data_IF_819533579721
#
_entry.id   IF_819533579721
#
_cell.length_a   1.000
_cell.length_b   1.000
_cell.length_c   1.000
_cell.angle_alpha   90.00
_cell.angle_beta   90.00
_cell.angle_gamma   90.00
#
_symmetry.space_group_name_H-M   'P 1'
#
loop_
_entity.id
_entity.type
_entity.pdbx_description
1 polymer ?
#
# COMPACT_ATOMS: atom_id res chain seq x y z
N UNK A 1 -5.83 12.82 14.85
CA UNK A 1 -5.25 12.01 13.96
C UNK A 1 -4.35 11.34 14.49
N UNK A 2 -4.01 9.94 14.48
CA UNK A 2 -2.95 9.42 14.68
C UNK A 2 -1.87 9.95 13.55
N UNK A 3 -1.24 10.31 14.00
CA UNK A 3 -0.07 10.86 13.20
C UNK A 3 0.93 9.49 12.07
N UNK A 4 0.76 10.19 10.72
CA UNK A 4 1.50 9.07 9.81
C UNK A 4 3.12 8.82 10.76
N UNK A 5 3.27 7.49 11.04
CA UNK A 5 5.16 7.47 11.21
C UNK A 5 5.85 7.93 10.17
N UNK A 6 6.72 8.70 11.00
CA UNK A 6 7.46 9.86 10.77
C UNK A 6 8.35 9.19 9.60
N UNK A 7 9.10 7.42 9.89
CA UNK A 7 9.61 6.39 8.68
C UNK A 7 8.67 6.00 7.73
N UNK A 8 7.79 6.06 8.01
CA UNK A 8 7.06 5.63 6.63
C UNK A 8 6.89 7.04 5.78
N UNK A 9 6.71 8.04 6.38
CA UNK A 9 6.90 9.36 5.37
C UNK A 9 8.14 9.62 4.55
N UNK A 10 8.94 9.42 5.87
CA UNK A 10 10.68 9.14 5.24
C UNK A 10 10.56 9.00 3.94
N UNK A 11 10.34 7.33 4.51
CA UNK A 11 10.75 6.30 3.38
C UNK A 11 9.81 6.64 2.01
N UNK A 12 8.68 7.62 1.79
CA UNK A 12 8.31 7.90 0.90
C UNK A 12 8.82 8.74 -0.14
N UNK A 13 9.45 9.72 0.69
CA UNK A 13 10.25 10.70 -0.25
C UNK A 13 11.69 10.45 -0.34
N UNK A 14 11.97 9.54 0.21
CA UNK A 14 13.13 8.70 -0.39
C UNK A 14 13.13 7.78 -1.70
N UNK A 15 11.75 6.99 -1.57
CA UNK A 15 11.22 6.69 -2.98
C UNK A 15 10.83 7.40 -3.93
N UNK A 16 10.21 8.45 -3.67
CA UNK A 16 10.10 9.53 -4.59
C UNK A 16 11.03 9.93 -5.43
N UNK A 17 12.71 10.47 -4.52
CA UNK A 17 13.60 10.80 -4.81
C UNK A 17 14.36 10.17 -6.12
N UNK A 18 14.18 8.74 -5.50
CA UNK A 18 14.56 7.48 -6.47
C UNK A 18 14.07 7.09 -7.73
N UNK A 19 13.29 7.18 -7.52
CA UNK A 19 11.92 7.06 -9.23
C UNK A 19 12.35 8.01 -9.75
N UNK A 20 12.61 9.35 -9.41
CA UNK A 20 12.59 10.37 -10.49
C UNK A 20 14.58 10.28 -11.02
N UNK A 21 15.01 9.43 -10.05
CA UNK A 21 16.21 9.65 -10.64
C UNK A 21 15.74 8.52 -11.79
N UNK A 22 15.25 7.53 -11.97
CA UNK A 22 15.04 6.49 -12.95
C UNK A 22 14.45 7.01 -13.68
N UNK A 23 13.34 7.84 -13.36
CA UNK A 23 12.45 8.68 -14.58
C UNK A 23 12.37 10.09 -14.14
N UNK A 24 12.10 11.21 -14.57
CA UNK A 24 11.76 12.65 -14.10
C UNK A 24 10.43 12.66 -14.30
N UNK A 25 9.53 12.15 -14.81
CA UNK A 25 7.99 11.81 -14.91
C UNK A 25 7.45 11.14 -13.57
N UNK A 26 8.38 10.20 -12.88
CA UNK A 26 8.05 9.10 -12.39
C UNK A 26 6.59 9.39 -11.55
N UNK A 27 5.20 8.98 -10.88
CA UNK A 27 5.02 9.54 -10.06
C UNK A 27 4.36 7.47 -9.19
N UNK A 28 3.84 8.03 -8.36
CA UNK A 28 3.20 7.22 -7.23
C UNK A 28 2.16 6.61 -8.07
N UNK A 29 1.90 4.96 -7.87
CA UNK A 29 0.92 4.53 -8.48
C UNK A 29 0.14 3.39 -7.50
N UNK A 30 0.92 2.74 -6.85
CA UNK A 30 -0.02 1.87 -5.36
C UNK A 30 1.40 1.77 -4.52
N UNK A 31 0.87 2.13 -3.29
CA UNK A 31 1.57 1.57 -1.61
C UNK A 31 1.33 -0.27 -1.49
N UNK A 32 1.95 -1.13 -1.72
CA UNK A 32 1.72 -2.38 -0.97
C UNK A 32 2.35 -2.95 0.48
N UNK A 33 1.75 -3.06 1.47
CA UNK A 33 2.04 -3.49 2.60
C UNK A 33 2.10 -5.03 3.06
N UNK A 34 3.07 -5.35 3.92
CA UNK A 34 2.48 -6.94 4.51
C UNK A 34 3.06 -7.02 5.55
N UNK A 35 2.09 -7.35 6.52
CA UNK A 35 2.62 -8.13 7.79
C UNK A 35 1.94 -9.26 8.18
N UNK A 36 1.96 -9.93 9.41
CA UNK A 36 1.39 -11.67 9.70
C UNK A 36 0.71 -10.89 10.89
N UNK A 37 1.03 -10.02 12.05
CA UNK A 37 0.37 -10.14 13.05
C UNK A 37 0.55 -8.28 13.52
N UNK A 38 -0.54 -7.70 14.24
CA UNK A 38 -0.77 -6.50 14.98
C UNK A 38 0.89 -6.25 15.21
N UNK A 39 1.80 -7.00 15.89
CA UNK A 39 3.10 -6.96 16.30
C UNK A 39 3.81 -6.43 15.64
N UNK A 40 3.87 -7.69 14.33
CA UNK A 40 4.74 -7.25 12.75
C UNK A 40 4.53 -5.93 12.07
N UNK A 41 3.29 -5.38 12.39
CA UNK A 41 2.94 -3.87 12.05
C UNK A 41 3.90 -2.43 11.90
N UNK A 42 5.33 -3.11 12.78
CA UNK A 42 6.06 -1.96 13.26
C UNK A 42 6.92 -2.75 12.19
N UNK A 43 7.23 -3.72 11.52
CA UNK A 43 7.93 -4.17 10.71
C UNK A 43 7.70 -4.05 9.36
N UNK A 44 6.55 -3.83 9.23
CA UNK A 44 5.88 -4.62 8.04
C UNK A 44 6.65 -4.23 6.64
N UNK A 45 6.82 -4.93 5.49
CA UNK A 45 7.44 -4.78 4.24
C UNK A 45 6.27 -3.70 3.45
N UNK A 46 7.08 -2.75 3.10
CA UNK A 46 6.57 -1.54 2.81
C UNK A 46 7.17 -1.47 1.06
N UNK A 47 6.46 -1.63 0.16
CA UNK A 47 6.71 -1.59 -1.34
C UNK A 47 6.20 -0.38 -2.07
N UNK A 48 6.91 0.71 -2.54
CA UNK A 48 6.47 1.53 -3.29
C UNK A 48 6.19 1.24 -4.81
N UNK A 49 5.60 1.79 -5.61
CA UNK A 49 5.22 1.20 -6.70
C UNK A 49 4.71 2.72 -7.68
N UNK A 50 6.00 3.11 -8.70
CA UNK A 50 6.01 3.83 -9.93
C UNK A 50 5.96 3.65 -10.89
N UNK A 51 5.26 4.48 -11.54
CA UNK A 51 4.86 4.38 -13.08
C UNK A 51 5.37 5.90 -13.56
N UNK A 52 6.15 5.96 -14.99
CA UNK A 52 6.52 6.77 -15.80
C UNK A 52 5.67 6.70 -17.04
N UNK A 53 5.09 7.84 -17.55
CA UNK A 53 5.12 7.56 -18.87
C UNK A 53 6.04 7.50 -20.52
N UNK A 54 7.07 7.43 -20.21
CA UNK A 54 7.77 7.36 -20.68
C UNK A 54 8.34 5.82 -20.61
N UNK A 55 8.11 5.34 -19.43
CA UNK A 55 8.32 3.72 -19.57
C UNK A 55 6.48 3.36 -19.20
N UNK A 56 6.07 2.56 -20.66
CA UNK A 56 4.60 2.03 -20.80
C UNK A 56 5.02 0.18 -20.08
N UNK A 57 6.01 -0.22 -19.98
CA UNK A 57 6.42 -1.93 -19.97
C UNK A 57 6.73 -1.74 -18.33
N UNK A 58 7.39 -1.19 -17.97
CA UNK A 58 8.22 -1.63 -16.19
C UNK A 58 7.13 -0.85 -15.17
N UNK A 59 7.12 -1.14 -14.30
CA UNK A 59 6.79 -0.71 -12.75
C UNK A 59 8.65 -0.54 -12.04
N UNK A 60 8.44 0.51 -11.59
CA UNK A 60 9.87 0.29 -10.56
C UNK A 60 9.35 0.67 -9.07
N UNK A 61 9.88 -0.12 -8.84
CA UNK A 61 9.43 -0.71 -7.23
C UNK A 61 10.40 -0.51 -6.07
N UNK A 62 10.32 0.06 -5.08
CA UNK A 62 11.01 -0.07 -4.17
C UNK A 62 10.53 -0.52 -2.66
N UNK A 63 11.10 -1.35 -2.57
CA UNK A 63 10.86 -2.30 -0.78
C UNK A 63 11.59 -1.98 0.07
N UNK A 64 10.79 -2.06 1.11
CA UNK A 64 12.03 -1.68 2.57
C UNK A 64 11.44 -2.63 3.36
N UNK A 65 11.76 -3.53 4.44
CA UNK A 65 11.26 -4.08 5.20
C UNK A 65 12.41 -3.93 7.17
N UNK A 66 11.35 -4.00 7.71
CA UNK A 66 11.95 -3.70 9.32
C UNK A 66 13.01 -4.78 9.59
N UNK A 67 13.17 -5.32 9.55
CA UNK A 67 14.11 -6.61 10.10
C UNK A 67 15.67 -6.06 9.62
N UNK A 68 16.28 -5.66 8.56
CA UNK A 68 16.67 -5.98 7.68
C UNK A 68 17.27 -4.38 6.70
N UNK A 69 16.47 -3.65 6.74
CA UNK A 69 16.19 -2.34 6.19
C UNK A 69 16.94 -2.75 4.90
N UNK A 70 16.48 -3.62 3.96
CA UNK A 70 16.77 -3.95 2.75
C UNK A 70 16.12 -2.95 1.86
N UNK A 71 16.68 -2.14 1.10
CA UNK A 71 15.95 -1.39 -0.30
C UNK A 71 16.47 -2.72 -1.24
N UNK A 72 15.14 -3.01 -1.93
CA UNK A 72 15.45 -4.13 -2.89
C UNK A 72 14.82 -2.83 -3.93
N UNK A 73 15.60 -2.72 -5.23
CA UNK A 73 14.71 -2.16 -6.34
C UNK A 73 14.53 -2.74 -6.86
N UNK A 74 13.39 -2.63 -8.10
CA UNK A 74 13.42 -3.53 -9.23
C UNK A 74 12.42 -2.81 -10.13
N UNK A 75 12.96 -3.28 -11.34
CA UNK A 75 11.77 -3.56 -12.74
C UNK A 75 11.00 -4.38 -12.95
N UNK A 76 9.97 -4.02 -12.86
CA UNK A 76 8.70 -5.44 -12.52
C UNK A 76 8.29 -5.13 -14.26
N UNK A 77 7.81 -5.83 -14.46
CA UNK A 77 7.30 -5.97 -15.67
C UNK A 77 5.56 -5.18 -15.45
N UNK A 78 4.61 -4.82 -16.10
CA UNK A 78 3.25 -3.86 -15.87
C UNK A 78 2.63 -5.15 -15.66
N UNK A 79 1.80 -6.36 -16.78
CA UNK A 79 1.74 -7.69 -16.50
C UNK A 79 1.43 -8.26 -15.01
N UNK A 80 2.89 -8.35 -14.56
CA UNK A 80 3.19 -9.22 -13.67
C UNK A 80 3.48 -8.74 -12.34
N UNK A 81 2.77 -7.74 -11.83
CA UNK A 81 2.07 -7.16 -10.83
C UNK A 81 0.96 -6.49 -10.17
N UNK A 82 0.37 -5.40 -11.39
CA UNK A 82 -0.77 -5.17 -10.46
C UNK A 82 -1.91 -4.77 -11.70
N UNK A 83 -1.57 -4.99 -13.06
CA UNK A 83 -2.03 -4.55 -14.37
C UNK A 83 -1.14 -3.31 -15.56
N UNK A 84 -1.53 -2.85 -16.41
CA UNK A 84 -1.27 -2.01 -16.63
C UNK A 84 -1.39 -0.77 -16.90
N UNK A 85 -2.39 -0.78 -16.56
CA UNK A 85 -3.28 1.03 -15.90
C UNK A 85 -3.65 0.95 -14.92
N UNK A 86 -2.65 1.87 -13.89
CA UNK A 86 -2.99 2.40 -12.64
C UNK A 86 -3.01 3.95 -12.80
N UNK A 87 -3.70 4.78 -12.16
CA UNK A 87 -4.19 5.90 -11.70
C UNK A 87 -2.76 6.30 -10.45
N UNK A 88 -2.84 7.57 -10.71
CA UNK A 88 -1.34 8.36 -10.10
C UNK A 88 -2.26 8.31 -8.20
N UNK A 89 -1.30 7.99 -7.52
CA UNK A 89 -1.81 8.55 -5.98
C UNK A 89 -1.93 10.03 -6.11
N UNK A 90 -2.44 11.17 -5.61
CA UNK A 90 -1.99 12.14 -5.69
C UNK A 90 -1.70 12.59 -3.94
N UNK A 91 -0.82 13.56 -3.87
CA UNK A 91 0.28 13.84 -3.12
C UNK A 91 -0.29 13.68 -1.56
N UNK A 92 -1.90 15.35 -1.65
CA UNK A 92 -2.54 14.93 -0.49
C UNK A 92 -2.95 13.91 -0.03
N UNK A 93 -3.01 12.57 -0.46
CA UNK A 93 -4.09 11.70 0.64
C UNK A 93 -3.05 10.37 0.94
N UNK A 94 -1.40 11.18 0.76
CA UNK A 94 -0.60 9.98 1.34
C UNK A 94 -0.44 9.87 2.89
N UNK A 95 -1.07 11.25 3.47
CA UNK A 95 -1.12 11.21 5.43
C UNK A 95 -2.23 10.09 5.77
N UNK A 96 -2.56 8.85 5.43
CA UNK A 96 -2.81 7.80 5.58
C UNK A 96 -2.46 6.38 5.94
N UNK A 97 -1.78 6.60 7.05
CA UNK A 97 -1.48 5.29 7.43
C UNK A 97 -2.05 4.08 7.26
N UNK A 98 -1.46 2.82 6.39
CA UNK A 98 -2.37 1.29 6.65
C UNK A 98 -2.70 0.91 7.67
N UNK A 99 -1.83 1.28 9.21
CA UNK A 99 -2.31 1.17 10.65
C UNK A 99 -3.41 1.79 10.71
N UNK A 100 -3.74 2.63 10.51
CA UNK A 100 -4.89 3.27 10.69
C UNK A 100 -6.24 2.46 9.84
N UNK A 101 -5.72 1.79 8.75
CA UNK A 101 -6.80 1.50 8.13
C UNK A 101 -7.26 0.31 8.84
N UNK A 102 -5.91 -0.79 9.33
CA UNK A 102 -6.26 -2.02 9.87
C UNK A 102 -6.84 -1.69 11.15
N UNK A 103 -6.60 -0.54 11.79
CA UNK A 103 -6.86 -0.61 13.16
C UNK A 103 -8.91 -0.24 12.99
N UNK A 104 -9.20 0.42 11.91
CA UNK A 104 -10.39 0.90 11.55
C UNK A 104 -11.11 -0.69 11.36
N UNK A 105 -10.17 -1.48 10.48
CA UNK A 105 -11.34 -2.67 10.10
C UNK A 105 -11.51 -3.47 11.02
N UNK A 106 -10.07 -3.40 12.63
CA UNK A 106 -10.05 -4.38 13.55
C UNK A 106 -11.62 -3.60 14.51
N UNK A 107 -11.64 -2.44 14.52
CA UNK A 107 -12.16 -2.04 15.56
C UNK A 107 -13.75 -2.16 14.79
N UNK A 108 -14.26 -2.31 13.85
CA UNK A 108 -15.28 -2.69 13.15
C UNK A 108 -15.81 -4.36 13.08
N UNK A 109 -14.98 -4.92 12.24
CA UNK A 109 -15.01 -6.50 12.16
C UNK A 109 -13.72 -7.11 12.69
N UNK A 110 -13.79 -6.87 13.73
CA UNK A 110 -12.85 -7.74 15.07
C UNK A 110 -13.16 -9.24 14.79
N UNK A 111 -14.35 -9.30 15.08
CA UNK A 111 -14.99 -10.89 15.55
C UNK A 111 -15.59 -11.89 14.25
N UNK A 112 -15.19 -11.38 13.25
CA UNK A 112 -15.11 -11.94 11.57
C UNK A 112 -13.59 -12.08 11.54
N UNK A 113 -12.71 -11.18 11.46
CA UNK A 113 -11.62 -11.75 11.21
C UNK A 113 -10.74 -12.61 11.43
N UNK A 114 -9.85 -13.60 10.77
CA UNK A 114 -9.11 -14.53 10.86
C UNK A 114 -7.85 -13.88 12.09
N UNK A 115 -8.08 -15.25 13.38
CA UNK A 115 -7.47 -14.41 14.29
C UNK A 115 -5.86 -14.97 13.51
N UNK A 116 -5.10 -15.24 13.04
CA UNK A 116 -3.93 -15.75 12.63
C UNK A 116 -4.24 -15.27 11.25
N UNK A 117 -3.85 -14.09 10.74
CA UNK A 117 -3.90 -13.66 8.82
C UNK A 117 -2.41 -13.31 8.53
N UNK A 118 -2.16 -13.93 7.07
CA UNK A 118 -1.33 -13.08 6.51
C UNK A 118 -2.07 -11.66 6.40
N UNK A 119 -1.70 -10.28 6.25
CA UNK A 119 -2.04 -8.99 6.45
C UNK A 119 -1.34 -8.54 4.69
N UNK A 120 -2.35 -8.19 3.87
CA UNK A 120 -1.30 -7.45 2.72
C UNK A 120 -2.58 -6.06 2.79
N UNK A 121 -2.02 -5.37 2.67
CA UNK A 121 -2.59 -3.64 2.25
C UNK A 121 -2.47 -3.03 1.38
N UNK A 122 -3.29 -2.77 0.01
CA UNK A 122 -2.98 -2.21 -0.96
C UNK A 122 -3.57 -0.89 -0.63
N UNK A 123 -2.47 0.59 -1.29
CA UNK A 123 -3.19 1.93 -1.48
C UNK A 123 -3.18 2.33 -3.04
N UNK A 124 -4.37 2.06 -3.77
CA UNK A 124 -4.55 2.70 -4.77
C UNK A 124 -5.56 3.31 -5.28
N UNK A 125 -5.61 4.03 -6.14
CA UNK A 125 -6.94 4.69 -7.19
C UNK A 125 -7.44 3.31 -7.52
N UNK A 126 -8.91 3.93 -7.49
CA UNK A 126 -9.66 2.66 -8.49
C UNK A 126 -10.96 2.49 -7.93
N UNK A 127 -11.86 1.55 -9.02
CA UNK A 127 -13.58 2.10 -9.17
C UNK A 127 -14.48 1.83 -7.39
N UNK A 128 -15.28 2.05 -7.47
CA UNK A 128 -15.99 2.43 -8.58
C UNK A 128 -16.00 4.06 -8.82
N UNK A 129 -16.09 5.03 -8.52
CA UNK A 129 -15.67 6.46 -8.68
C UNK A 129 -13.93 7.05 -8.33
N UNK A 130 -12.97 6.25 -9.05
CA UNK A 130 -11.58 6.29 -9.30
C UNK A 130 -11.17 7.60 -7.65
N UNK A 131 -11.76 6.30 -6.61
CA UNK A 131 -11.15 6.98 -5.28
C UNK A 131 -9.96 5.96 -4.86
N UNK A 132 -9.17 6.65 -4.23
CA UNK A 132 -8.33 6.61 -3.23
C UNK A 132 -8.49 5.23 -2.22
N UNK A 133 -8.27 4.22 -2.30
CA UNK A 133 -8.54 2.99 -1.23
C UNK A 133 -7.36 2.00 -0.88
N UNK A 134 -7.80 1.83 0.35
CA UNK A 134 -6.76 1.24 1.57
C UNK A 134 -7.67 -0.47 1.28
N UNK A 135 -7.22 -1.17 0.13
CA UNK A 135 -7.75 -2.71 0.23
C UNK A 135 -6.80 -3.70 1.59
N UNK A 136 -7.58 -4.36 2.19
CA UNK A 136 -6.89 -5.15 3.05
C UNK A 136 -7.14 -6.25 3.02
N UNK A 137 -6.34 -7.36 2.66
CA UNK A 137 -7.15 -8.39 2.35
C UNK A 137 -6.30 -9.54 3.67
N UNK A 138 -7.32 -10.47 4.42
CA UNK A 138 -7.19 -11.11 5.55
C UNK A 138 -6.77 -12.23 5.43
N UNK A 139 -5.63 -13.16 5.05
CA UNK A 139 -5.76 -14.56 4.53
C UNK A 139 -4.84 -15.94 5.70
N UNK A 140 -6.24 -16.34 6.44
CA UNK A 140 -6.07 -17.23 7.40
C UNK A 140 -6.45 -18.84 6.87
N UNK A 141 -6.45 -19.07 7.97
CA UNK A 141 -6.83 -20.84 7.65
C UNK A 141 -8.23 -21.10 7.36
N UNK A 142 -9.06 -20.22 7.42
CA UNK A 142 -10.80 -20.25 7.30
C UNK A 142 -11.09 -19.49 6.30
N UNK A 143 -10.01 -18.40 5.00
CA UNK A 143 -10.68 -17.82 3.89
C UNK A 143 -10.05 -16.82 3.42
N UNK A 144 -10.13 -16.40 3.01
CA UNK A 144 -9.69 -14.56 2.78
C UNK A 144 -10.86 -13.76 2.61
N UNK A 145 -10.51 -13.05 3.41
CA UNK A 145 -11.71 -11.42 3.63
C UNK A 145 -10.93 -10.56 3.29
N UNK A 146 -11.38 -9.57 2.19
CA UNK A 146 -10.95 -8.52 1.55
C UNK A 146 -12.20 -7.39 2.08
N UNK A 147 -11.53 -5.67 2.34
CA UNK A 147 -12.15 -5.13 3.58
C UNK A 147 -11.60 -3.75 2.31
N UNK A 148 -12.47 -2.58 2.35
CA UNK A 148 -11.70 -1.08 1.44
C UNK A 148 -11.95 -0.53 2.46
N UNK A 149 -11.10 0.78 2.70
CA UNK A 149 -11.06 1.98 3.63
C UNK A 149 -10.96 3.27 2.58
N UNK A 150 -12.02 3.59 2.82
CA UNK A 150 -11.40 5.25 1.58
C UNK A 150 -11.09 6.31 2.84
N UNK A 151 -9.36 6.93 2.61
CA UNK A 151 -9.03 7.30 3.58
C UNK A 151 -9.42 9.15 3.74
N UNK A 152 -10.12 9.61 2.68
CA UNK A 152 -10.92 10.81 2.52
C UNK A 152 -12.52 10.73 3.23
N UNK A 153 -12.77 10.13 3.12
CA UNK A 153 -14.23 10.03 3.68
C UNK A 153 -14.72 9.08 4.89
N UNK A 154 -13.79 8.54 5.29
CA UNK A 154 -13.53 7.06 6.56
C UNK A 154 -14.68 5.94 6.24
N UNK A 155 -14.91 6.28 4.35
CA UNK A 155 -15.93 4.80 4.30
C UNK A 155 -15.02 3.36 4.68
N UNK A 156 -15.96 2.88 5.11
CA UNK A 156 -15.40 1.44 5.10
C UNK A 156 -16.29 0.12 4.86
N UNK A 157 -16.10 -1.04 3.52
CA UNK A 157 -16.77 -1.97 2.78
C UNK A 157 -16.19 -3.51 3.01
N UNK A 158 -16.95 -4.27 3.66
CA UNK A 158 -16.65 -5.63 2.93
C UNK A 158 -16.69 -6.12 1.60
N UNK A 159 -16.07 -6.25 0.93
CA UNK A 159 -16.10 -7.20 -0.25
C UNK A 159 -16.07 -8.76 -0.70
#
# INVERSE_FOLDING_TARGET
MPAVKPEFAARLVEAKAKAKIWQSDARLKAIVVSFKSDEELKNAKENFVFGSSRDLYNWWTMAYSGEHAQTVRALVPREDLLGTTLADIPDEHLLSDYQQAHQLIRAKFGQKLPQQATVSAKLMVGPPQDFLWWTLTYQGTEGVQTYRFNPKTLELTEL
#
